data_IF_728386524651
#
_entry.id   IF_728386524651
#
_cell.length_a   1.000
_cell.length_b   1.000
_cell.length_c   1.000
_cell.angle_alpha   90.00
_cell.angle_beta   90.00
_cell.angle_gamma   90.00
#
_symmetry.space_group_name_H-M   'P 1'
#
loop_
_entity.id
_entity.type
_entity.pdbx_description
1 polymer ?
#
# COMPACT_ATOMS: atom_id res chain seq x y z
N UNK A 1 13.09 32.95 23.73
CA UNK A 1 12.65 31.73 23.78
C UNK A 1 13.89 31.09 22.58
N UNK A 2 14.20 30.17 22.69
CA UNK A 2 14.59 29.87 22.04
C UNK A 2 13.28 28.63 21.30
N UNK A 3 12.60 28.70 20.28
CA UNK A 3 12.47 27.76 19.30
C UNK A 3 13.24 26.11 19.33
N UNK A 4 12.77 24.91 19.91
CA UNK A 4 13.58 24.06 19.84
C UNK A 4 13.52 23.61 18.93
N UNK A 5 14.19 23.56 18.62
CA UNK A 5 15.22 23.11 17.07
C UNK A 5 14.54 21.81 16.44
N UNK A 6 13.06 22.15 15.49
CA UNK A 6 12.37 21.10 15.18
C UNK A 6 12.97 19.72 14.38
N UNK A 7 12.88 18.83 14.69
CA UNK A 7 13.85 17.65 13.97
C UNK A 7 13.33 17.98 12.59
N UNK A 8 13.95 17.27 11.47
CA UNK A 8 14.35 17.11 9.84
C UNK A 8 13.02 15.80 9.99
N UNK A 9 12.54 16.22 9.02
CA UNK A 9 11.32 15.02 8.23
C UNK A 9 12.37 13.23 8.35
N UNK A 10 13.54 13.56 7.79
CA UNK A 10 14.33 12.50 8.34
C UNK A 10 14.71 11.89 9.37
N UNK A 11 14.97 13.03 10.40
CA UNK A 11 15.43 12.62 11.95
C UNK A 11 13.84 12.00 12.64
N UNK A 12 12.92 12.63 12.19
CA UNK A 12 11.57 11.80 12.89
C UNK A 12 11.08 10.49 11.70
N UNK A 13 11.34 10.43 11.12
CA UNK A 13 11.45 8.82 10.68
C UNK A 13 12.59 8.07 11.03
N UNK A 14 14.11 8.42 11.03
CA UNK A 14 14.76 7.59 12.62
C UNK A 14 14.05 7.65 14.14
N UNK A 15 13.88 8.17 14.33
CA UNK A 15 12.78 8.56 15.44
C UNK A 15 11.71 7.31 15.92
N UNK A 16 10.94 7.64 14.81
CA UNK A 16 9.93 6.08 14.44
C UNK A 16 10.51 4.73 14.58
N UNK A 17 11.59 4.90 13.29
CA UNK A 17 12.15 3.49 13.36
C UNK A 17 12.55 2.99 15.07
N UNK A 18 12.89 3.63 15.10
CA UNK A 18 13.74 3.36 17.10
C UNK A 18 12.61 2.99 18.24
N UNK A 19 11.55 3.76 17.79
CA UNK A 19 10.12 2.92 18.56
C UNK A 19 9.76 1.93 17.93
N UNK A 20 10.20 1.94 16.49
CA UNK A 20 9.72 0.07 16.64
C UNK A 20 10.38 -0.95 16.91
N UNK A 21 12.09 -0.57 16.83
CA UNK A 21 12.43 -1.45 17.66
C UNK A 21 12.50 -1.51 19.26
N UNK A 22 11.60 -0.59 19.67
CA UNK A 22 11.94 -1.08 21.40
C UNK A 22 9.79 -1.64 21.49
N UNK A 23 8.97 -0.73 20.63
CA UNK A 23 7.59 -1.56 20.48
C UNK A 23 7.11 -2.19 18.92
N UNK A 24 7.54 -3.72 19.65
CA UNK A 24 6.96 -4.27 18.51
C UNK A 24 5.93 -4.35 17.71
N UNK A 25 4.62 -4.35 18.72
CA UNK A 25 3.34 -3.80 18.40
C UNK A 25 2.92 -2.55 17.80
N UNK A 26 4.00 -2.00 17.41
CA UNK A 26 4.22 -0.61 16.41
C UNK A 26 4.57 -0.86 15.12
N UNK A 27 4.81 -2.33 14.72
CA UNK A 27 5.40 -3.12 13.48
C UNK A 27 4.70 -2.18 12.29
N UNK A 28 3.27 -1.36 12.08
CA UNK A 28 2.53 -1.24 11.06
C UNK A 28 2.58 0.79 11.40
N UNK A 29 3.67 1.14 10.90
CA UNK A 29 3.71 2.70 10.85
C UNK A 29 3.10 3.52 9.91
N UNK A 30 2.08 2.88 8.87
CA UNK A 30 1.62 3.86 8.18
C UNK A 30 0.88 4.76 7.95
N UNK A 31 0.09 5.29 9.17
CA UNK A 31 -0.46 6.11 9.41
C UNK A 31 0.46 7.75 10.09
N UNK A 32 1.75 7.14 10.76
CA UNK A 32 2.34 7.89 10.72
C UNK A 32 3.43 8.94 9.65
N UNK A 33 3.65 7.50 9.31
CA UNK A 33 4.25 7.70 7.38
C UNK A 33 3.68 9.17 6.69
N UNK A 34 2.06 9.25 7.08
CA UNK A 34 1.50 10.14 6.37
C UNK A 34 1.82 11.34 7.54
N UNK A 35 1.10 11.16 8.48
CA UNK A 35 1.26 12.40 9.34
C UNK A 35 2.84 13.77 9.44
N UNK A 36 3.93 12.42 9.09
CA UNK A 36 5.17 12.83 9.60
C UNK A 36 5.29 14.00 8.24
N UNK A 37 5.22 13.23 6.53
CA UNK A 37 4.75 14.47 5.81
C UNK A 37 3.99 15.33 5.21
N UNK A 38 2.94 15.18 6.28
CA UNK A 38 2.27 16.27 5.97
C UNK A 38 2.26 17.44 6.82
N UNK A 39 2.84 17.25 7.98
CA UNK A 39 3.49 17.66 8.73
C UNK A 39 4.84 18.82 7.88
N UNK A 40 5.94 17.98 7.31
CA UNK A 40 6.46 18.39 6.15
C UNK A 40 6.11 19.20 5.31
N UNK A 41 5.33 19.27 4.66
CA UNK A 41 4.63 19.86 3.57
C UNK A 41 3.97 21.46 4.57
N UNK A 42 3.54 21.18 5.14
CA UNK A 42 3.00 22.65 6.14
C UNK A 42 4.18 23.18 6.37
N UNK A 43 5.32 22.95 6.13
CA UNK A 43 6.48 23.83 6.33
C UNK A 43 6.75 24.95 5.21
N UNK A 44 6.54 24.30 4.45
CA UNK A 44 6.27 25.18 2.78
C UNK A 44 5.69 24.37 2.07
N UNK A 45 4.68 24.77 1.26
CA UNK A 45 3.41 23.97 0.55
C UNK A 45 3.64 24.31 -0.51
N UNK A 46 4.46 25.13 -0.68
CA UNK A 46 5.01 25.33 -2.04
C UNK A 46 6.04 24.53 -2.78
N UNK A 47 6.64 23.79 -2.02
CA UNK A 47 7.84 23.25 -1.94
C UNK A 47 7.67 21.42 -1.74
N UNK A 48 6.22 21.04 -1.96
CA UNK A 48 5.92 20.19 -1.15
C UNK A 48 6.65 18.84 -2.34
N UNK A 49 7.02 19.11 -3.56
CA UNK A 49 7.78 18.36 -4.37
C UNK A 49 8.90 17.43 -3.72
N UNK A 50 9.80 18.55 -3.35
CA UNK A 50 10.63 18.11 -2.53
C UNK A 50 10.66 17.35 -1.11
N UNK A 51 9.80 17.64 -0.69
CA UNK A 51 9.01 16.60 0.74
C UNK A 51 8.94 15.04 -0.10
N UNK A 52 8.13 15.20 -1.41
CA UNK A 52 8.43 13.51 -2.42
C UNK A 52 9.67 12.59 -2.00
N UNK A 53 10.31 13.60 -2.46
CA UNK A 53 11.78 12.98 -2.93
C UNK A 53 12.83 12.80 -1.34
N UNK A 54 12.48 13.07 -0.07
CA UNK A 54 12.63 12.66 1.16
C UNK A 54 11.69 11.26 1.78
N UNK A 55 11.19 10.92 0.85
CA UNK A 55 10.33 9.93 1.83
C UNK A 55 11.24 8.57 1.63
N UNK A 56 11.25 7.35 2.62
CA UNK A 56 11.97 6.53 2.86
C UNK A 56 11.62 5.67 1.80
N UNK A 57 12.18 4.68 1.24
CA UNK A 57 11.90 3.77 0.49
C UNK A 57 11.16 2.43 1.37
N UNK A 58 9.99 2.11 0.75
CA UNK A 58 8.91 0.63 1.53
C UNK A 58 8.97 1.65 2.91
N UNK A 59 9.70 2.63 4.09
CA UNK A 59 9.09 2.76 4.92
C UNK A 59 8.26 3.20 5.25
N UNK A 60 7.15 3.36 6.49
CA UNK A 60 5.77 2.59 6.48
C UNK A 60 4.77 2.17 5.50
N UNK A 61 5.38 1.66 4.78
CA UNK A 61 4.54 1.17 3.87
C UNK A 61 4.50 2.24 2.91
N UNK A 62 4.91 2.76 1.88
CA UNK A 62 5.18 4.12 1.55
C UNK A 62 4.44 5.31 2.21
N UNK A 63 3.94 5.25 3.34
CA UNK A 63 2.68 6.27 3.76
C UNK A 63 3.13 7.46 4.07
N UNK A 64 4.30 7.73 3.88
CA UNK A 64 4.81 8.88 3.53
C UNK A 64 4.44 10.22 2.14
N UNK A 65 4.73 8.64 1.06
CA UNK A 65 4.22 9.35 0.19
C UNK A 65 2.42 10.05 -0.08
N UNK A 66 1.92 9.55 0.80
CA UNK A 66 0.03 9.92 0.63
C UNK A 66 0.41 10.74 1.39
N UNK A 67 0.82 11.33 2.29
CA UNK A 67 0.67 12.55 3.25
C UNK A 67 0.76 13.69 2.88
N UNK A 68 2.30 13.40 1.91
CA UNK A 68 2.62 14.43 0.97
C UNK A 68 1.28 15.30 -0.14
N UNK A 69 0.73 14.37 -0.83
CA UNK A 69 -0.57 14.12 -1.88
C UNK A 69 -1.49 14.62 -0.75
N UNK A 70 -2.05 14.24 0.08
CA UNK A 70 -3.24 14.70 1.04
C UNK A 70 -3.10 16.39 2.11
N UNK A 71 -1.91 16.54 1.90
CA UNK A 71 -1.69 17.51 2.83
C UNK A 71 -1.86 18.97 1.52
N UNK A 72 -1.03 18.69 0.19
CA UNK A 72 -1.13 19.95 -0.53
C UNK A 72 -2.09 19.90 -1.31
N UNK A 73 -3.34 19.27 -1.30
CA UNK A 73 -4.96 19.17 -2.08
C UNK A 73 -5.77 18.93 -0.92
N UNK A 74 -5.85 19.04 0.22
CA UNK A 74 -6.77 19.09 1.41
C UNK A 74 -7.57 20.43 1.54
N UNK A 75 -7.33 21.58 1.25
CA UNK A 75 -7.39 22.34 1.20
C UNK A 75 -8.40 23.32 -0.17
N UNK A 76 -7.68 22.62 -0.99
CA UNK A 76 -8.20 23.57 -2.71
C UNK A 76 -9.34 22.92 -3.00
N UNK A 77 -10.14 23.69 -3.54
CA UNK A 77 -11.35 23.32 -4.85
C UNK A 77 -10.85 23.89 -6.13
N UNK A 78 -11.02 22.96 -6.60
CA UNK A 78 -10.68 22.96 -8.56
C UNK A 78 -11.69 23.04 -9.41
N UNK A 79 -11.74 23.92 -10.12
CA UNK A 79 -12.64 23.44 -10.86
C UNK A 79 -12.08 22.87 -12.39
N UNK A 80 -12.80 21.92 -12.92
CA UNK A 80 -12.61 20.50 -13.89
C UNK A 80 -11.55 21.18 -14.95
N UNK A 81 -11.42 22.83 -15.49
CA UNK A 81 -10.31 23.19 -16.30
C UNK A 81 -8.87 23.05 -15.47
N UNK A 82 -8.83 23.26 -13.85
CA UNK A 82 -8.10 23.29 -13.06
C UNK A 82 -7.33 21.85 -13.28
N UNK A 83 -8.28 21.21 -12.39
CA UNK A 83 -8.20 19.60 -12.36
C UNK A 83 -7.33 18.79 -14.28
N UNK A 84 -7.59 19.48 -15.21
CA UNK A 84 -7.43 19.02 -16.62
C UNK A 84 -5.58 19.56 -16.50
N UNK A 85 -5.07 20.59 -16.12
CA UNK A 85 -4.44 21.65 -16.15
C UNK A 85 -3.23 20.72 -14.71
N UNK A 86 -3.44 20.74 -14.09
CA UNK A 86 -2.91 19.99 -12.56
C UNK A 86 -2.61 18.09 -12.85
N UNK A 87 -3.68 17.63 -13.68
CA UNK A 87 -3.45 16.27 -14.47
C UNK A 87 -2.25 16.14 -15.58
N UNK A 88 -1.32 16.86 -15.78
CA UNK A 88 -0.43 17.10 -16.42
C UNK A 88 0.66 17.14 -15.84
N UNK A 89 0.24 17.94 -14.92
CA UNK A 89 1.88 18.40 -13.77
C UNK A 89 2.13 16.86 -12.90
N UNK A 90 0.49 16.13 -12.66
CA UNK A 90 0.67 15.37 -11.08
C UNK A 90 1.13 13.89 -12.21
N UNK A 91 0.91 13.68 -13.53
CA UNK A 91 1.35 12.43 -14.08
C UNK A 91 3.07 12.47 -14.23
N UNK A 92 3.71 13.52 -14.10
CA UNK A 92 5.16 13.54 -14.83
C UNK A 92 5.82 13.42 -13.16
N UNK A 93 5.40 14.11 -12.02
CA UNK A 93 5.62 14.09 -10.10
C UNK A 93 5.83 12.46 -9.72
N UNK A 94 5.19 11.76 -10.45
CA UNK A 94 5.11 10.15 -10.12
C UNK A 94 6.30 9.91 -10.93
N UNK A 95 6.62 9.83 -12.03
CA UNK A 95 7.35 9.01 -12.92
C UNK A 95 8.92 9.62 -12.48
N UNK A 96 9.73 8.94 -12.83
CA UNK A 96 11.32 9.44 -13.35
C UNK A 96 11.21 10.84 -13.92
N UNK A 97 12.01 11.96 -12.99
CA UNK A 97 12.96 13.11 -13.31
C UNK A 97 13.50 13.46 -12.84
N UNK A 98 13.77 15.10 -13.10
CA UNK A 98 15.34 15.72 -12.43
C UNK A 98 15.22 15.50 -10.78
N UNK A 99 14.16 15.69 -10.26
CA UNK A 99 14.24 15.90 -8.59
C UNK A 99 14.15 14.13 -8.11
N UNK A 100 13.44 13.07 -8.86
CA UNK A 100 13.05 11.68 -7.98
C UNK A 100 13.46 10.60 -9.54
N UNK A 101 13.94 9.99 -8.38
CA UNK A 101 14.46 8.42 -9.42
C UNK A 101 13.54 7.41 -8.98
N UNK A 102 12.07 7.00 -8.98
CA UNK A 102 11.37 6.18 -8.04
C UNK A 102 11.39 4.73 -8.20
N UNK A 103 11.76 4.26 -7.37
CA UNK A 103 11.58 2.42 -7.57
C UNK A 103 9.80 2.20 -8.17
N UNK A 104 9.75 0.94 -8.84
CA UNK A 104 8.25 0.45 -9.07
C UNK A 104 7.39 0.64 -7.76
N UNK A 105 7.54 0.15 -6.61
CA UNK A 105 6.78 0.52 -5.49
C UNK A 105 6.43 1.95 -5.39
N UNK A 106 7.49 2.59 -5.50
CA UNK A 106 7.26 4.02 -4.84
C UNK A 106 6.66 5.25 -6.55
N UNK A 107 6.11 4.59 -7.05
CA UNK A 107 6.03 4.69 -8.76
C UNK A 107 4.53 4.12 -7.94
N UNK A 108 4.37 3.10 -7.88
CA UNK A 108 3.17 2.60 -7.45
C UNK A 108 2.21 3.15 -6.01
N UNK A 109 2.56 3.64 -5.35
CA UNK A 109 2.52 4.33 -4.32
C UNK A 109 1.87 5.66 -4.62
N UNK A 110 2.97 6.71 -5.20
CA UNK A 110 2.65 8.20 -5.47
C UNK A 110 1.21 7.77 -6.25
N UNK A 111 1.25 7.12 -7.71
CA UNK A 111 -0.13 6.96 -8.01
C UNK A 111 -1.57 6.03 -7.40
N UNK A 112 -1.47 5.24 -5.89
CA UNK A 112 -2.45 5.31 -5.17
C UNK A 112 -2.49 6.49 -4.47
N UNK A 113 -1.46 7.76 -4.03
CA UNK A 113 -1.87 8.52 -3.60
C UNK A 113 -2.46 9.70 -4.07
N UNK A 114 -2.34 9.83 -5.69
CA UNK A 114 -3.10 10.46 -6.52
C UNK A 114 -4.33 10.44 -6.35
N UNK A 115 -5.28 9.10 -6.28
CA UNK A 115 -6.01 8.67 -6.10
C UNK A 115 -6.74 9.09 -4.70
N UNK A 116 -6.17 9.21 -3.75
CA UNK A 116 -6.44 9.97 -2.43
C UNK A 116 -6.15 11.78 -2.75
N UNK A 117 -5.55 12.04 -3.26
CA UNK A 117 -5.73 13.94 -4.06
C UNK A 117 -6.71 14.02 -4.74
N UNK A 118 -7.41 12.90 -5.63
CA UNK A 118 -8.61 12.84 -6.56
C UNK A 118 -9.85 13.33 -6.10
N UNK A 119 -10.08 12.65 -4.42
CA UNK A 119 -11.06 12.49 -3.97
C UNK A 119 -11.29 14.19 -3.11
N UNK A 120 -10.02 14.78 -3.21
CA UNK A 120 -10.23 16.19 -2.43
C UNK A 120 -10.38 17.08 -3.67
N UNK A 121 -9.63 17.01 -4.88
CA UNK A 121 -9.53 17.58 -6.21
C UNK A 121 -11.13 17.49 -6.75
N UNK A 122 -11.64 16.82 -6.82
CA UNK A 122 -13.28 16.26 -7.14
C UNK A 122 -14.56 16.53 -6.37
N UNK A 123 -13.95 17.15 -5.00
CA UNK A 123 -14.99 17.00 -3.98
C UNK A 123 -15.71 15.77 -3.69
N UNK A 124 -15.26 15.17 -3.15
CA UNK A 124 -15.91 13.39 -3.29
C UNK A 124 -16.64 13.02 -4.56
N UNK A 125 -16.49 13.32 -5.47
CA UNK A 125 -17.31 13.08 -6.53
C UNK A 125 -16.37 12.14 -7.40
N UNK A 126 -17.01 10.65 -6.59
CA UNK A 126 -16.28 9.16 -7.38
C UNK A 126 -15.86 9.32 -9.03
N UNK A 127 -16.83 9.33 -10.21
CA UNK A 127 -16.95 9.50 -10.89
C UNK A 127 -15.82 10.28 -11.46
N UNK A 128 -15.47 11.76 -11.18
CA UNK A 128 -14.82 12.60 -11.41
C UNK A 128 -13.27 11.99 -11.02
N UNK A 129 -13.22 11.82 -9.82
CA UNK A 129 -12.04 11.26 -9.56
C UNK A 129 -11.28 10.14 -10.06
N UNK A 130 -12.65 8.68 -10.31
CA UNK A 130 -11.99 8.08 -11.29
C UNK A 130 -11.43 8.20 -13.14
N UNK A 131 -12.25 9.20 -13.29
CA UNK A 131 -11.62 9.92 -14.75
C UNK A 131 -9.92 10.13 -14.71
N UNK A 132 -10.15 11.45 -13.70
CA UNK A 132 -9.01 11.89 -13.55
C UNK A 132 -7.72 10.60 -13.23
N UNK A 133 -8.05 9.42 -12.36
CA UNK A 133 -7.11 8.37 -12.08
C UNK A 133 -6.67 7.74 -13.72
N UNK A 134 -7.71 7.80 -15.04
CA UNK A 134 -7.61 7.47 -15.76
C UNK A 134 -6.45 8.56 -16.44
N UNK A 135 -6.86 9.54 -16.35
CA UNK A 135 -6.10 10.92 -17.18
C UNK A 135 -4.54 10.70 -16.77
N UNK A 136 -3.91 10.73 -15.76
CA UNK A 136 -2.85 10.87 -14.60
C UNK A 136 -1.89 9.64 -15.03
N UNK A 137 -2.59 8.44 -15.09
CA UNK A 137 -2.25 7.06 -15.64
C UNK A 137 -2.09 6.73 -16.88
N UNK A 138 -2.18 7.60 -17.87
CA UNK A 138 -2.06 7.04 -19.08
C UNK A 138 -2.57 6.33 -19.71
N UNK A 139 -3.53 5.80 -19.11
CA UNK A 139 -4.42 4.33 -19.46
C UNK A 139 -3.28 3.16 -18.72
N UNK A 140 -2.46 2.78 -18.00
CA UNK A 140 -1.11 1.93 -17.70
C UNK A 140 -2.38 1.13 -16.74
N UNK A 141 -2.70 -0.34 -17.34
CA UNK A 141 -3.43 -0.51 -16.17
C UNK A 141 -3.00 -1.05 -14.80
N UNK A 142 -1.42 -1.38 -14.34
CA UNK A 142 -1.49 -0.98 -13.32
C UNK A 142 -1.40 0.45 -12.43
N UNK A 143 -1.52 1.29 -13.22
CA UNK A 143 -1.01 2.69 -12.37
C UNK A 143 -2.44 2.92 -12.13
N UNK A 144 -3.70 2.93 -12.76
CA UNK A 144 -4.86 3.69 -12.95
C UNK A 144 -5.66 2.37 -11.46
N UNK A 145 -5.07 1.35 -11.55
CA UNK A 145 -5.24 0.28 -10.74
C UNK A 145 -5.09 0.77 -9.27
N UNK A 146 -3.67 1.31 -9.24
CA UNK A 146 -3.38 1.74 -7.92
C UNK A 146 -4.30 3.48 -7.53
N UNK A 147 -4.54 3.78 -8.44
CA UNK A 147 -4.98 4.77 -8.51
C UNK A 147 -6.66 4.68 -7.65
N UNK A 148 -6.65 4.39 -8.19
CA UNK A 148 -8.71 3.90 -7.82
C UNK A 148 -8.52 3.16 -6.29
N UNK A 149 -7.20 2.44 -6.13
CA UNK A 149 -7.18 2.00 -4.68
C UNK A 149 -6.83 3.13 -3.86
N UNK A 150 -6.68 4.24 -3.90
CA UNK A 150 -6.48 5.79 -3.26
C UNK A 150 -7.97 6.42 -3.10
N UNK A 151 -8.63 6.12 -4.42
CA UNK A 151 -9.98 6.80 -4.25
C UNK A 151 -11.37 6.08 -3.46
N UNK A 152 -10.99 4.64 -4.02
CA UNK A 152 -11.66 4.05 -2.59
C UNK A 152 -11.69 3.47 -1.27
N UNK A 153 -9.94 3.66 -1.07
CA UNK A 153 -9.51 3.32 0.24
C UNK A 153 -10.08 4.98 1.04
N UNK A 154 -10.03 6.46 0.38
CA UNK A 154 -10.36 7.62 1.05
C UNK A 154 -12.16 7.29 1.67
N UNK A 155 -12.70 6.79 0.82
CA UNK A 155 -14.63 6.03 1.16
C UNK A 155 -14.35 5.41 2.61
N UNK A 156 -13.73 4.10 1.87
CA UNK A 156 -13.90 3.31 3.36
C UNK A 156 -12.89 3.56 4.65
N UNK A 157 -11.58 3.87 4.46
CA UNK A 157 -10.81 4.04 5.31
C UNK A 157 -10.19 5.64 5.41
N UNK A 158 -11.49 6.81 5.66
CA UNK A 158 -11.09 7.96 6.24
C UNK A 158 -10.20 8.00 7.51
N UNK A 159 -8.81 8.68 7.56
CA UNK A 159 -8.24 8.69 8.40
C UNK A 159 -8.73 10.32 9.51
N UNK A 160 -8.56 11.01 9.20
CA UNK A 160 -8.65 12.62 9.42
C UNK A 160 -9.70 13.33 9.41
N UNK A 161 -10.25 14.09 10.26
CA UNK A 161 -11.06 14.81 10.54
C UNK A 161 -11.91 15.33 9.03
N UNK A 162 -11.12 15.83 8.14
CA UNK A 162 -11.52 16.38 7.26
C UNK A 162 -11.45 15.32 6.05
N UNK A 163 -10.88 14.08 6.16
CA UNK A 163 -10.91 12.82 5.20
C UNK A 163 -12.43 12.60 5.40
N UNK A 164 -13.07 12.25 6.85
CA UNK A 164 -14.57 11.88 7.27
C UNK A 164 -15.49 12.56 6.86
N UNK A 165 -15.15 13.92 6.94
CA UNK A 165 -16.29 14.94 6.86
C UNK A 165 -16.32 15.18 5.04
N UNK A 166 -15.15 14.89 4.42
CA UNK A 166 -15.44 14.80 2.66
C UNK A 166 -16.44 13.93 2.41
N UNK A 167 -16.09 12.47 2.84
CA UNK A 167 -16.97 11.11 2.62
C UNK A 167 -17.78 10.64 3.50
N UNK A 168 -18.00 12.13 4.49
CA UNK A 168 -19.63 11.61 5.11
C UNK A 168 -20.95 11.15 4.58
N UNK A 169 -21.26 11.46 3.55
CA UNK A 169 -22.39 11.53 2.47
C UNK A 169 -22.15 10.76 1.65
N UNK A 170 -21.47 9.50 1.13
CA UNK A 170 -21.22 8.36 0.29
C UNK A 170 -20.49 6.87 1.27
N UNK A 171 -20.32 7.42 2.49
CA UNK A 171 -19.26 6.13 2.93
C UNK A 171 -19.95 4.98 3.21
N UNK A 172 -20.18 3.82 2.74
CA UNK A 172 -21.01 2.88 3.10
C UNK A 172 -20.53 2.25 4.60
N UNK A 173 -22.22 2.09 5.01
CA UNK A 173 -21.98 1.82 6.52
C UNK A 173 -22.20 0.20 7.12
N UNK A 174 -22.80 -0.42 6.14
CA UNK A 174 -23.16 -1.99 6.18
C UNK A 174 -22.32 -2.92 5.11
N UNK A 175 -22.00 -4.00 5.51
CA UNK A 175 -21.88 -4.98 4.29
C UNK A 175 -22.52 -4.93 3.09
N UNK A 176 -23.87 -5.13 3.26
CA UNK A 176 -24.84 -4.97 2.22
C UNK A 176 -24.46 -3.36 1.16
N UNK A 177 -24.65 -2.39 2.15
CA UNK A 177 -24.35 -1.18 1.68
C UNK A 177 -22.93 -1.15 0.26
N UNK A 178 -22.19 -1.66 1.11
CA UNK A 178 -20.77 -2.16 0.53
C UNK A 178 -20.42 -2.54 -0.94
N UNK A 179 -21.03 -3.39 -0.51
CA UNK A 179 -21.45 -4.45 -2.12
C UNK A 179 -21.91 -3.80 -2.80
N UNK A 180 -23.30 -3.03 -2.76
CA UNK A 180 -24.20 -2.64 -3.56
C UNK A 180 -23.43 -1.09 -4.27
N UNK A 181 -22.61 -0.62 -3.30
CA UNK A 181 -22.05 0.60 -3.88
C UNK A 181 -21.01 0.44 -5.11
N UNK A 182 -20.33 -1.30 -4.63
CA UNK A 182 -19.05 -1.58 -5.46
C UNK A 182 -19.73 -1.99 -6.50
N UNK A 183 -20.93 -2.53 -7.27
CA UNK A 183 -21.64 -3.21 -7.94
C UNK A 183 -22.12 -2.47 -8.99
N UNK A 184 -21.78 -0.92 -8.49
CA UNK A 184 -22.29 0.40 -9.71
C UNK A 184 -21.00 0.40 -10.63
N UNK A 185 -19.69 -0.51 -10.30
CA UNK A 185 -18.75 -0.02 -11.30
C UNK A 185 -18.19 -1.14 -11.98
N UNK A 186 -17.86 -1.83 -12.97
CA UNK A 186 -17.13 -2.46 -13.77
C UNK A 186 -16.07 -2.73 -13.57
N UNK A 187 -15.21 -3.85 -14.21
CA UNK A 187 -13.62 -4.16 -14.39
C UNK A 187 -13.15 -3.88 -13.23
N UNK A 188 -11.83 -3.39 -13.65
CA UNK A 188 -10.81 -3.06 -12.31
C UNK A 188 -11.34 -1.58 -11.47
N UNK A 189 -12.59 -1.41 -11.42
CA UNK A 189 -12.93 0.12 -10.63
C UNK A 189 -14.24 -0.80 -9.86
N UNK A 190 -14.78 -2.01 -10.33
CA UNK A 190 -15.62 -3.01 -9.20
C UNK A 190 -14.18 -3.71 -8.23
N UNK A 191 -13.54 -4.31 -9.01
CA UNK A 191 -12.36 -4.90 -7.88
C UNK A 191 -11.56 -4.48 -6.84
N UNK A 192 -11.19 -3.10 -8.14
CA UNK A 192 -10.62 -2.33 -6.71
C UNK A 192 -11.51 -1.55 -5.23
N UNK A 193 -12.91 -1.35 -5.53
CA UNK A 193 -13.90 -0.67 -4.80
C UNK A 193 -13.87 -2.41 -3.87
N UNK A 194 -13.87 -2.98 -4.07
CA UNK A 194 -14.91 -4.54 -3.57
C UNK A 194 -13.42 -4.80 -2.20
N UNK A 195 -11.94 -4.24 -2.63
CA UNK A 195 -10.49 -4.59 -2.44
C UNK A 195 -10.50 -3.71 -0.89
N UNK A 196 -11.50 -2.45 -1.15
CA UNK A 196 -11.32 -1.69 0.10
C UNK A 196 -12.39 -1.58 0.75
N UNK A 197 -13.35 -2.31 0.67
CA UNK A 197 -14.53 -2.34 1.19
C UNK A 197 -14.28 -3.39 2.84
N UNK A 198 -13.15 -3.75 2.80
CA UNK A 198 -12.78 -4.35 3.84
C UNK A 198 -12.52 -4.53 5.58
N UNK A 199 -12.42 -3.21 5.75
CA UNK A 199 -12.81 -2.57 7.14
C UNK A 199 -14.28 -3.35 7.60
N UNK A 200 -15.26 -3.38 6.55
CA UNK A 200 -16.96 -4.11 7.08
C UNK A 200 -16.72 -5.48 7.29
N UNK A 201 -15.15 -5.85 6.83
CA UNK A 201 -15.09 -7.14 6.54
C UNK A 201 -14.27 -8.22 7.29
N UNK A 202 -13.25 -7.57 8.12
CA UNK A 202 -11.79 -7.38 8.56
C UNK A 202 -12.03 -9.00 9.60
N UNK A 203 -13.41 -9.36 10.45
CA UNK A 203 -13.37 -10.00 11.38
C UNK A 203 -13.51 -11.30 10.78
N UNK A 204 -14.20 -11.55 9.29
CA UNK A 204 -14.70 -12.57 8.24
C UNK A 204 -13.72 -13.36 8.07
N UNK A 205 -12.97 -12.54 7.17
CA UNK A 205 -11.66 -12.95 6.86
C UNK A 205 -10.42 -13.53 7.25
N UNK A 206 -10.74 -12.51 8.73
CA UNK A 206 -9.43 -13.44 9.81
C UNK A 206 -9.85 -14.99 10.05
N UNK A 207 -10.65 -15.43 10.01
CA UNK A 207 -11.44 -17.08 10.32
C UNK A 207 -10.86 -17.76 8.70
N UNK A 208 -9.94 -18.36 8.51
CA UNK A 208 -9.48 -19.02 7.17
C UNK A 208 -11.00 -19.59 6.27
N UNK A 209 -11.74 -20.30 8.00
CA UNK A 209 -12.94 -20.80 7.05
C UNK A 209 -13.77 -19.84 6.63
N UNK A 210 -13.74 -18.43 6.51
CA UNK A 210 -14.34 -17.40 6.50
C UNK A 210 -14.22 -16.72 5.34
N UNK A 211 -12.81 -17.00 4.48
CA UNK A 211 -12.25 -16.28 3.94
C UNK A 211 -12.79 -16.43 2.10
N UNK A 212 -13.43 -17.46 2.23
CA UNK A 212 -14.22 -17.59 0.66
C UNK A 212 -16.01 -17.17 0.65
N UNK A 213 -15.83 -16.30 2.08
CA UNK A 213 -17.41 -15.94 2.40
C UNK A 213 -17.70 -14.25 2.13
N UNK A 214 -16.07 -14.21 2.25
CA UNK A 214 -15.58 -12.80 1.88
C UNK A 214 -15.59 -12.41 -0.17
N UNK A 215 -14.71 -13.37 -0.30
CA UNK A 215 -14.36 -13.77 -1.96
C UNK A 215 -15.29 -13.81 -2.72
N UNK A 216 -16.79 -14.58 -1.74
CA UNK A 216 -17.85 -14.58 -2.95
C UNK A 216 -18.46 -13.38 -3.94
N UNK A 217 -18.01 -12.52 -3.56
CA UNK A 217 -18.58 -11.18 -4.21
C UNK A 217 -17.72 -10.97 -5.17
N UNK A 218 -16.69 -11.60 -5.62
CA UNK A 218 -16.13 -11.63 -6.61
C UNK A 218 -15.97 -12.48 -7.63
N UNK A 219 -15.91 -12.03 -9.12
CA UNK A 219 -16.20 -13.03 -10.10
C UNK A 219 -14.96 -14.36 -9.88
N UNK A 220 -15.05 -15.32 -10.09
CA UNK A 220 -14.30 -16.84 -10.31
C UNK A 220 -12.54 -16.36 -10.85
N UNK A 221 -12.50 -15.98 -12.01
CA UNK A 221 -11.15 -15.21 -12.46
C UNK A 221 -10.33 -14.06 -11.35
N UNK A 222 -11.06 -13.52 -10.49
CA UNK A 222 -10.69 -12.45 -9.59
C UNK A 222 -10.68 -13.12 -8.43
N UNK A 223 -11.05 -14.05 -7.96
CA UNK A 223 -11.22 -14.54 -6.34
C UNK A 223 -9.15 -14.62 -5.67
N UNK A 224 -8.60 -15.34 -6.41
CA UNK A 224 -7.17 -14.62 -6.36
C UNK A 224 -6.83 -14.07 -6.20
N UNK A 225 -6.89 -12.62 -6.87
CA UNK A 225 -6.39 -11.34 -6.07
C UNK A 225 -7.22 -10.88 -4.82
N UNK A 226 -8.52 -11.42 -4.35
CA UNK A 226 -9.67 -11.69 -3.33
C UNK A 226 -8.56 -11.88 -2.28
N UNK A 227 -7.82 -13.31 -2.25
CA UNK A 227 -7.40 -13.87 -1.41
C UNK A 227 -6.27 -12.95 -0.93
N UNK A 228 -5.59 -12.65 -2.45
CA UNK A 228 -3.83 -12.17 -2.25
C UNK A 228 -4.17 -10.65 -1.24
N UNK A 229 -5.34 -10.38 -1.59
CA UNK A 229 -5.42 -8.67 -0.78
C UNK A 229 -6.23 -8.98 0.88
N UNK A 230 -7.09 -9.84 0.72
CA UNK A 230 -7.49 -10.01 2.63
C UNK A 230 -6.06 -11.03 3.34
N UNK A 231 -5.01 -11.44 2.65
CA UNK A 231 -3.85 -11.85 3.59
C UNK A 231 -2.82 -10.56 3.29
N UNK A 232 -2.65 -9.87 2.87
CA UNK A 232 -2.13 -9.02 2.66
C UNK A 232 -2.55 -7.99 3.96
N UNK A 233 -4.00 -7.81 3.90
CA UNK A 233 -4.46 -6.76 4.98
C UNK A 233 -4.30 -7.31 6.46
N UNK A 234 -4.54 -8.74 6.45
CA UNK A 234 -4.48 -9.24 7.40
C UNK A 234 -2.85 -9.40 8.28
N UNK A 235 -1.87 -9.77 7.48
CA UNK A 235 -0.38 -9.14 7.49
C UNK A 235 -0.18 -8.26 7.82
N UNK A 236 -0.43 -6.90 7.56
CA UNK A 236 -0.45 -5.41 8.13
C UNK A 236 -0.96 -5.35 9.69
N UNK A 237 -2.71 -5.74 9.06
CA UNK A 237 -2.93 -5.55 10.88
C UNK A 237 -3.03 -6.18 11.18
N UNK A 238 -2.43 -7.39 11.52
CA UNK A 238 -1.71 -8.84 12.58
C UNK A 238 -0.52 -8.22 12.98
N UNK A 239 0.35 -7.29 12.94
CA UNK A 239 1.92 -6.96 13.71
C UNK A 239 2.54 -7.54 12.90
N UNK A 240 2.25 -8.58 11.62
CA UNK A 240 3.68 -8.84 10.84
C UNK A 240 3.78 -10.11 12.08
N UNK A 241 2.97 -11.05 12.97
CA UNK A 241 2.80 -11.79 13.14
C UNK A 241 3.24 -13.64 12.72
N UNK A 242 4.48 -13.91 12.52
CA UNK A 242 4.75 -15.22 12.10
C UNK A 242 4.14 -16.27 12.08
N UNK A 243 3.67 -16.35 13.69
CA UNK A 243 3.24 -17.70 14.38
C UNK A 243 1.84 -17.70 13.43
N UNK A 244 0.73 -16.70 14.08
CA UNK A 244 -0.08 -16.33 13.13
C UNK A 244 -0.76 -16.60 11.42
N UNK A 245 0.33 -15.74 11.05
CA UNK A 245 0.09 -16.24 9.20
C UNK A 245 0.24 -17.50 9.29
N UNK A 246 1.81 -18.00 9.30
CA UNK A 246 1.73 -19.85 9.38
C UNK A 246 0.63 -20.46 9.91
N UNK A 247 0.06 -20.18 11.08
CA UNK A 247 -0.96 -21.28 11.21
C UNK A 247 -2.09 -20.73 10.50
N UNK A 248 -2.42 -19.55 9.92
CA UNK A 248 -3.82 -19.18 9.34
C UNK A 248 -3.27 -19.98 8.11
N UNK A 249 -2.16 -19.79 7.30
CA UNK A 249 -2.39 -19.88 5.85
C UNK A 249 -2.16 -21.35 5.96
N UNK A 250 -1.63 -22.39 6.82
CA UNK A 250 -2.02 -23.83 6.87
C UNK A 250 -2.87 -24.28 7.18
N UNK A 251 -3.85 -23.56 7.33
CA UNK A 251 -5.24 -23.91 6.96
C UNK A 251 -5.95 -23.83 5.98
N UNK A 252 -5.60 -23.01 4.73
CA UNK A 252 -6.08 -22.93 3.19
C UNK A 252 -6.21 -23.59 2.54
N UNK A 253 -6.96 -24.27 2.13
CA UNK A 253 -6.85 -25.19 0.95
C UNK A 253 -6.83 -24.28 -0.35
N UNK A 254 -7.69 -23.06 -0.56
CA UNK A 254 -7.49 -22.01 -1.23
C UNK A 254 -7.61 -20.62 -1.04
N UNK A 255 -6.83 -19.69 -1.30
CA UNK A 255 -4.98 -20.35 -1.96
C UNK A 255 -4.13 -21.15 -1.66
N UNK A 256 -3.18 -21.53 -2.29
CA UNK A 256 -2.53 -22.90 -1.54
C UNK A 256 -1.54 -21.99 -0.61
N UNK A 257 -1.57 -23.18 0.68
CA UNK A 257 -0.72 -22.63 1.88
C UNK A 257 0.58 -21.70 1.46
N UNK A 258 1.78 -22.33 0.22
CA UNK A 258 2.77 -21.59 -0.06
C UNK A 258 2.18 -20.03 -0.90
N UNK A 259 1.39 -20.06 -1.38
CA UNK A 259 0.82 -18.82 -1.69
C UNK A 259 0.41 -18.03 -0.68
N UNK A 260 -0.35 -18.56 0.10
CA UNK A 260 -0.58 -17.46 1.36
C UNK A 260 0.68 -16.75 1.80
N UNK A 261 1.52 -17.65 2.16
CA UNK A 261 3.03 -17.40 2.90
C UNK A 261 3.58 -16.87 2.05
N UNK A 262 3.68 -17.22 0.72
CA UNK A 262 4.81 -16.06 0.27
C UNK A 262 4.16 -14.52 0.18
N UNK A 263 2.80 -14.54 -0.29
CA UNK A 263 1.73 -13.35 -0.47
C UNK A 263 2.26 -12.32 1.13
N UNK A 264 2.26 -13.45 2.28
CA UNK A 264 1.77 -12.83 3.82
C UNK A 264 3.61 -12.46 3.96
N UNK A 265 4.87 -12.97 3.36
CA UNK A 265 6.51 -12.68 3.19
C UNK A 265 6.59 -11.52 2.32
N UNK A 266 6.07 -11.11 1.03
CA UNK A 266 6.39 -10.15 0.57
C UNK A 266 5.32 -9.02 1.35
N UNK A 267 4.22 -8.79 2.07
CA UNK A 267 3.75 -7.92 2.25
C UNK A 267 4.22 -7.41 3.78
N UNK A 268 5.39 -8.55 4.61
CA UNK A 268 6.12 -8.23 5.36
C UNK A 268 6.89 -7.35 5.27
N UNK A 269 8.03 -7.88 3.80
CA UNK A 269 9.13 -6.76 3.54
C UNK A 269 8.18 -5.38 2.86
N UNK A 270 7.24 -5.38 2.65
CA UNK A 270 6.67 -4.05 1.41
C UNK A 270 6.43 -3.02 2.83
N UNK A 271 6.31 -3.47 3.23
CA UNK A 271 5.66 -2.80 4.91
C UNK A 271 7.21 -2.14 5.18
N UNK A 272 8.00 -2.97 5.42
CA UNK A 272 9.38 -1.81 5.43
C UNK A 272 10.68 -3.31 5.57
N UNK A 273 11.31 -2.84 4.24
CA UNK A 273 12.74 -3.54 3.93
C UNK A 273 13.44 -4.49 4.82
N UNK A 274 13.22 -3.93 6.32
CA UNK A 274 14.32 -4.61 7.56
C UNK A 274 13.01 -5.51 8.13
N UNK A 275 11.80 -5.44 7.83
CA UNK A 275 11.25 -6.94 8.16
C UNK A 275 11.58 -8.05 7.23
N UNK A 276 13.07 -8.16 6.56
CA UNK A 276 13.16 -9.31 5.76
C UNK A 276 13.51 -10.83 6.64
N UNK A 277 13.95 -10.36 7.76
CA UNK A 277 14.16 -11.30 8.87
C UNK A 277 12.82 -12.01 9.01
N UNK A 278 11.40 -11.32 9.57
CA UNK A 278 10.49 -11.81 9.42
C UNK A 278 9.91 -12.47 8.53
N UNK A 279 9.74 -11.90 7.17
CA UNK A 279 9.73 -12.56 5.73
C UNK A 279 10.21 -14.09 5.41
N UNK A 280 11.71 -14.11 5.96
CA UNK A 280 12.77 -15.17 5.58
C UNK A 280 12.12 -16.24 6.36
N UNK A 281 12.14 -15.75 8.03
CA UNK A 281 11.26 -16.82 9.23
C UNK A 281 10.15 -17.37 8.51
N UNK A 282 9.27 -16.64 7.93
CA UNK A 282 7.86 -17.33 7.34
C UNK A 282 8.33 -18.23 6.99
N UNK A 283 8.64 -18.10 5.68
CA UNK A 283 9.37 -19.06 4.16
C UNK A 283 9.90 -20.24 4.82
N UNK A 284 11.18 -19.53 5.68
CA UNK A 284 11.66 -20.77 6.42
C UNK A 284 10.53 -22.43 7.05
N UNK A 285 9.75 -21.23 7.94
CA UNK A 285 8.74 -22.59 8.37
C UNK A 285 7.90 -23.19 8.00
N UNK A 286 7.19 -22.37 6.56
CA UNK A 286 6.41 -22.78 5.79
C UNK A 286 7.02 -23.87 5.09
N UNK A 287 8.14 -24.19 5.10
CA UNK A 287 8.65 -25.33 4.16
C UNK A 287 7.78 -26.44 3.92
N UNK A 288 7.32 -27.05 5.31
CA UNK A 288 6.68 -28.24 5.33
C UNK A 288 5.48 -28.46 4.45
N UNK A 289 4.92 -26.80 4.21
CA UNK A 289 3.69 -27.12 4.01
C UNK A 289 3.35 -26.35 2.44
N UNK A 290 5.09 -25.52 2.14
CA UNK A 290 5.51 -25.34 0.40
C UNK A 290 6.35 -26.06 -0.13
N UNK A 291 6.26 -27.41 -0.10
CA UNK A 291 7.38 -27.64 -0.98
C UNK A 291 8.00 -27.51 -2.12
N UNK A 292 7.34 -26.62 -2.80
CA UNK A 292 7.70 -25.87 -4.16
C UNK A 292 8.85 -24.63 -3.66
N UNK A 293 8.63 -24.03 -2.35
CA UNK A 293 9.40 -22.56 -1.82
C UNK A 293 8.67 -22.10 -2.93
N UNK A 294 7.05 -21.76 -3.01
CA UNK A 294 6.17 -20.98 -4.05
C UNK A 294 7.03 -19.54 -2.88
N UNK A 295 6.63 -19.40 -1.62
CA UNK A 295 7.16 -18.39 -0.53
C UNK A 295 8.47 -17.85 -1.04
N UNK A 296 9.21 -18.67 -1.24
CA UNK A 296 10.19 -17.54 -1.42
C UNK A 296 10.49 -17.05 -2.63
N UNK A 297 9.90 -17.86 -3.71
CA UNK A 297 10.37 -17.42 -5.29
C UNK A 297 9.37 -16.10 -5.12
N UNK A 298 8.41 -15.91 -4.52
CA UNK A 298 7.40 -15.03 -4.84
C UNK A 298 8.09 -13.47 -3.55
N UNK A 299 8.46 -13.85 -2.58
CA UNK A 299 9.41 -12.62 -1.93
C UNK A 299 10.67 -12.51 -2.99
N UNK A 300 11.32 -13.28 -3.53
CA UNK A 300 12.26 -12.69 -4.09
C UNK A 300 11.98 -11.94 -5.67
N UNK A 301 10.68 -12.08 -6.43
CA UNK A 301 10.30 -11.52 -7.06
C UNK A 301 9.63 -10.17 -6.93
N UNK A 302 8.77 -10.35 -5.60
CA UNK A 302 8.67 -9.01 -4.79
C UNK A 302 9.79 -8.05 -4.92
N UNK A 303 10.77 -8.18 -3.67
CA UNK A 303 12.37 -7.79 -3.70
C UNK A 303 12.71 -6.77 -4.51
N UNK A 304 12.84 -7.14 -5.60
CA UNK A 304 12.85 -6.25 -7.10
C UNK A 304 12.24 -5.05 -7.45
N UNK A 305 11.05 -4.58 -7.11
CA UNK A 305 9.99 -3.89 -6.99
C UNK A 305 10.95 -2.45 -6.00
N UNK A 306 11.70 -2.60 -4.81
CA UNK A 306 11.94 -1.92 -4.01
C UNK A 306 13.49 -1.73 -3.93
N UNK A 307 14.19 -2.17 -4.64
CA UNK A 307 15.57 -1.38 -4.84
C UNK A 307 16.00 -0.28 -5.52
N UNK A 308 16.30 0.42 -5.36
CA UNK A 308 16.57 1.54 -5.65
C UNK A 308 17.96 1.62 -6.64
N UNK A 309 18.91 0.72 -5.85
CA UNK A 309 20.23 0.47 -6.52
C UNK A 309 20.23 -1.18 -6.39
N UNK A 310 19.80 -1.68 -7.51
CA UNK A 310 19.68 -3.25 -7.99
C UNK A 310 20.88 -3.89 -7.71
N UNK A 311 22.29 -3.12 -7.85
CA UNK A 311 23.15 -3.46 -7.69
C UNK A 311 24.09 -3.84 -6.68
N UNK A 312 23.95 -3.31 -5.40
CA UNK A 312 24.36 -3.32 -4.51
C UNK A 312 22.99 -3.80 -3.73
N UNK A 313 21.86 -3.72 -3.42
CA UNK A 313 20.63 -3.83 -2.37
C UNK A 313 20.28 -5.60 -2.71
N UNK A 314 20.50 -5.66 -4.04
CA UNK A 314 19.91 -6.97 -3.98
C UNK A 314 21.06 -8.24 -3.73
N UNK A 315 22.38 -8.20 -3.99
CA UNK A 315 23.32 -9.13 -3.08
C UNK A 315 22.97 -8.97 -2.19
N UNK A 316 23.12 -8.11 -1.33
CA UNK A 316 22.46 -7.75 -0.22
C UNK A 316 21.34 -8.71 0.95
N UNK A 317 20.25 -8.33 -0.05
CA UNK A 317 19.29 -9.42 0.56
C UNK A 317 19.52 -10.82 -0.21
N UNK A 318 19.64 -11.06 -1.36
CA UNK A 318 20.01 -12.58 -1.39
C UNK A 318 20.79 -13.35 -0.52
N UNK A 319 21.53 -12.63 -0.25
CA UNK A 319 22.93 -13.64 1.30
C UNK A 319 21.81 -14.34 2.18
N UNK A 320 21.18 -13.97 2.65
CA UNK A 320 20.21 -14.80 3.86
C UNK A 320 19.36 -15.19 3.34
N UNK A 321 19.29 -15.69 2.39
CA UNK A 321 18.13 -16.34 1.67
C UNK A 321 19.00 -18.13 2.00
N UNK A 322 18.45 -19.01 1.98
CA UNK A 322 19.18 -20.39 1.66
C UNK A 322 19.43 -20.65 0.72
N UNK A 323 20.39 -21.48 0.25
CA UNK A 323 21.31 -21.82 -0.61
C UNK A 323 20.53 -21.94 -2.05
N UNK A 324 19.60 -22.95 -2.22
CA UNK A 324 18.73 -22.90 -3.42
C UNK A 324 18.46 -21.77 -3.94
N UNK A 325 17.65 -21.04 -2.55
CA UNK A 325 17.33 -19.44 -3.10
C UNK A 325 18.19 -18.73 -3.51
N UNK A 326 19.15 -18.49 -2.34
CA UNK A 326 20.51 -17.69 -2.78
C UNK A 326 20.47 -17.72 -4.54
N UNK A 327 21.01 -18.95 -5.01
CA UNK A 327 21.56 -19.04 -6.34
C UNK A 327 20.45 -18.62 -7.25
N UNK A 328 18.80 -18.59 -7.29
CA UNK A 328 17.89 -18.28 -8.27
C UNK A 328 17.82 -16.63 -7.99
N UNK A 329 17.77 -16.46 -6.60
CA UNK A 329 18.11 -14.74 -6.24
C UNK A 329 19.40 -14.04 -7.12
N UNK A 330 20.46 -14.62 -6.87
CA UNK A 330 21.57 -14.00 -7.93
C UNK A 330 21.38 -13.81 -9.41
N UNK A 331 20.79 -15.03 -9.71
CA UNK A 331 20.65 -15.19 -11.46
C UNK A 331 21.45 -16.71 -11.51
N UNK A 332 22.08 -17.46 -10.92
CA UNK A 332 23.03 -18.75 -10.81
C UNK A 332 22.50 -19.33 -10.59
#
# INVERSE_FOLDING_TARGET
MYAPELLTMQQSFEVTENVQKIDTDYGYCHVTGHNLSQQEVRKNPDDWKSVLTKCPVAGCANGCIHGVFMEKFNTDTFSDQQINFLSQDLKTVCMKNELWNPTSSETSGCFHALGHAAMYLTEANVKRSIQFCYKVADSIPALFYNCYQGVFMQIFQPLEAEDRLLVAKIKPKTQEEAVDFCYKYTGYQKITCLNQMWPLFFKQFRDPEKLDIYCKYYDPKDKQRCYSTAINILTSNLKLDVNFMFNYCSQLTEPLPGECLGISASRMFEIDTKNKEKALTLCTKGSSVDPKGICFQRLISTSNNFFRDPQSEKPEFCKDLPEEWKRICLGN
#
